data_IF_946565515320
#
_entry.id   IF_946565515320
#
_cell.length_a   1.000
_cell.length_b   1.000
_cell.length_c   1.000
_cell.angle_alpha   90.00
_cell.angle_beta   90.00
_cell.angle_gamma   90.00
#
_symmetry.space_group_name_H-M   'P 1'
#
loop_
_entity.id
_entity.type
_entity.pdbx_description
1 polymer ?
#
# COMPACT_ATOMS: atom_id res chain seq x y z
N UNK A 1 -5.25 -16.77 6.67
CA UNK A 1 -5.42 -15.70 5.92
C UNK A 1 -6.40 -14.48 6.35
N UNK A 2 -5.03 -13.54 7.01
CA UNK A 2 -5.68 -12.24 7.59
C UNK A 2 -6.37 -11.94 6.45
N UNK A 3 -7.76 -11.42 6.32
CA UNK A 3 -8.33 -10.24 6.34
C UNK A 3 -8.51 -9.10 6.49
N UNK A 4 -8.25 -8.14 5.83
CA UNK A 4 -8.39 -7.02 5.94
C UNK A 4 -7.65 -5.50 6.63
N UNK A 5 -5.84 -6.03 7.11
CA UNK A 5 -5.47 -4.78 7.56
C UNK A 5 -5.09 -3.89 6.34
N UNK A 6 -5.29 -2.95 6.58
CA UNK A 6 -5.19 -1.70 6.15
C UNK A 6 -3.37 -1.47 5.79
N UNK A 7 -2.72 -1.61 4.54
CA UNK A 7 -1.56 -0.86 4.57
C UNK A 7 -0.82 -0.17 5.31
N UNK A 8 0.35 -0.52 6.23
CA UNK A 8 0.89 0.61 7.00
C UNK A 8 1.75 1.58 6.44
N UNK A 9 2.40 2.40 6.61
CA UNK A 9 2.98 3.67 5.81
C UNK A 9 4.36 3.10 5.61
N UNK A 10 4.62 2.88 4.75
CA UNK A 10 5.98 2.36 4.28
C UNK A 10 6.09 0.98 3.30
N UNK A 11 5.11 0.26 3.83
CA UNK A 11 4.67 -1.26 3.06
C UNK A 11 4.44 -0.55 1.53
N UNK A 12 4.35 -2.01 1.10
CA UNK A 12 3.99 -2.19 -0.36
C UNK A 12 2.73 -2.60 -0.58
N UNK A 13 1.77 -1.84 -1.56
CA UNK A 13 0.43 -1.89 -1.61
C UNK A 13 -0.53 -1.82 -3.35
N UNK A 14 -1.16 -2.27 -3.84
CA UNK A 14 -1.86 -2.53 -4.85
C UNK A 14 -2.74 -1.82 -4.32
N UNK A 15 -3.41 -0.71 -5.54
CA UNK A 15 -4.70 0.25 -5.67
C UNK A 15 -4.86 -1.45 -7.01
N UNK A 16 -6.56 -2.01 -6.76
CA UNK A 16 -6.78 -2.78 -7.37
C UNK A 16 -7.98 -1.97 -8.82
N UNK A 17 -8.38 -1.14 -8.47
CA UNK A 17 -9.35 -0.49 -9.02
C UNK A 17 -8.40 0.48 -10.67
N UNK A 18 -7.12 0.62 -10.29
CA UNK A 18 -5.94 1.14 -11.23
C UNK A 18 -4.74 0.30 -11.49
N UNK A 19 -5.12 -1.29 -11.15
CA UNK A 19 -4.27 -2.17 -11.10
C UNK A 19 -2.93 -1.65 -11.05
N UNK A 20 -2.46 -0.68 -10.50
CA UNK A 20 -1.38 -0.23 -9.59
C UNK A 20 -0.48 -0.44 -8.75
N UNK A 21 0.78 -0.47 -8.58
CA UNK A 21 1.89 -0.57 -6.99
C UNK A 21 2.39 0.66 -6.68
N UNK A 22 1.74 0.76 -5.11
CA UNK A 22 3.10 2.12 -4.70
C UNK A 22 3.22 1.83 -3.77
N UNK A 23 4.24 2.55 -2.76
CA UNK A 23 3.92 2.47 -1.21
C UNK A 23 3.66 3.34 -0.48
N UNK A 24 3.10 3.07 0.42
CA UNK A 24 2.28 3.56 1.25
C UNK A 24 3.22 4.92 1.93
N UNK A 25 2.67 6.01 1.53
CA UNK A 25 3.10 7.29 2.09
C UNK A 25 2.12 7.65 3.21
N UNK A 26 0.96 7.86 3.38
CA UNK A 26 0.43 8.50 4.25
C UNK A 26 -1.24 7.36 4.39
N UNK A 27 -1.67 7.54 5.73
CA UNK A 27 -3.12 7.48 5.75
C UNK A 27 -4.28 8.20 6.63
N UNK A 28 -5.53 8.31 5.68
CA UNK A 28 -6.22 9.56 6.64
C UNK A 28 -7.86 9.04 6.35
N UNK A 29 -8.11 8.91 7.53
CA UNK A 29 -9.96 7.78 7.25
C UNK A 29 -10.13 6.89 6.90
N UNK A 30 -10.48 6.98 5.51
CA UNK A 30 -10.52 5.53 4.72
C UNK A 30 -10.13 5.52 3.77
N UNK A 31 -9.33 6.83 3.24
CA UNK A 31 -8.18 6.82 2.18
C UNK A 31 -6.78 6.72 2.38
N UNK A 32 -5.99 5.78 2.02
CA UNK A 32 -4.11 5.27 1.87
C UNK A 32 -3.94 6.29 0.79
N UNK A 33 -2.81 7.14 0.68
CA UNK A 33 -2.14 7.85 -0.25
C UNK A 33 -0.84 6.80 -0.69
N UNK A 34 -0.67 6.71 -1.95
CA UNK A 34 0.56 6.12 -2.12
C UNK A 34 1.56 6.47 -3.22
N UNK A 35 2.56 6.19 -2.90
CA UNK A 35 3.72 6.97 -4.39
C UNK A 35 4.42 5.64 -4.73
N UNK A 36 4.54 6.08 -6.10
CA UNK A 36 4.84 5.20 -7.30
C UNK A 36 5.87 4.55 -6.88
N UNK A 37 6.63 3.11 -7.10
CA UNK A 37 7.59 2.38 -6.71
C UNK A 37 8.50 3.30 -7.73
N UNK A 38 8.62 3.78 -8.91
CA UNK A 38 9.80 4.53 -9.54
C UNK A 38 9.52 5.84 -9.35
N UNK A 39 8.99 6.71 -8.48
CA UNK A 39 8.57 8.05 -8.68
C UNK A 39 7.37 8.43 -9.47
N UNK A 40 7.05 9.64 -9.42
CA UNK A 40 5.72 10.11 -9.91
C UNK A 40 4.91 10.93 -8.95
N UNK A 41 3.87 11.08 -9.59
CA UNK A 41 2.73 11.60 -8.91
C UNK A 41 1.76 10.79 -7.90
N UNK A 42 2.16 10.95 -6.54
CA UNK A 42 1.06 10.85 -5.73
C UNK A 42 -0.35 10.32 -6.29
N UNK A 43 -0.95 9.30 -5.59
CA UNK A 43 -2.58 8.78 -5.27
C UNK A 43 -2.91 8.31 -4.10
N UNK A 44 -4.21 8.42 -3.86
CA UNK A 44 -4.92 8.82 -2.80
C UNK A 44 -5.96 6.89 -3.05
N UNK A 45 -6.16 6.25 -2.44
CA UNK A 45 -6.79 5.03 -2.98
C UNK A 45 -7.78 4.62 -1.48
N UNK A 46 -9.34 4.54 -2.16
CA UNK A 46 -10.08 3.77 -0.82
C UNK A 46 -9.60 2.83 -0.15
N UNK A 47 -9.84 2.80 1.44
CA UNK A 47 -9.42 1.26 1.95
C UNK A 47 -9.85 0.19 1.27
N UNK A 48 -10.99 0.22 0.72
CA UNK A 48 -11.23 -1.31 0.24
C UNK A 48 -10.74 -1.89 -0.87
N UNK A 49 -10.85 -0.96 -1.52
CA UNK A 49 -9.58 -0.86 -3.04
C UNK A 49 -8.03 -1.12 -2.75
N UNK A 50 -7.43 -1.28 -1.95
CA UNK A 50 -6.53 -1.45 -1.32
C UNK A 50 -5.90 -2.33 -0.70
N UNK A 51 -5.00 -3.15 -1.12
CA UNK A 51 -4.33 -4.84 -1.08
C UNK A 51 -3.06 -4.45 -0.23
N UNK A 52 -2.66 -4.90 0.85
CA UNK A 52 -0.91 -5.14 0.84
C UNK A 52 -0.92 -6.07 0.25
N UNK A 53 0.82 -5.80 0.14
CA UNK A 53 1.63 -6.63 -0.62
C UNK A 53 2.66 -6.82 0.07
N UNK A 54 2.41 -8.18 0.36
CA UNK A 54 3.96 -8.96 0.80
C UNK A 54 5.08 -8.27 0.51
N UNK A 55 5.33 -7.47 1.25
CA UNK A 55 7.13 -7.01 1.18
C UNK A 55 7.62 -7.80 1.52
N UNK A 56 8.88 -8.50 0.34
CA UNK A 56 9.94 -9.76 0.63
C UNK A 56 10.66 -9.52 1.65
N UNK A 57 9.91 -8.62 2.73
CA UNK A 57 11.24 -8.62 3.89
C UNK A 57 10.75 -8.84 4.87
N UNK A 58 10.28 -10.59 4.90
CA UNK A 58 10.28 -10.68 5.78
C UNK A 58 11.60 -11.86 6.25
N UNK A 59 12.51 -11.07 6.26
CA UNK A 59 13.94 -11.34 6.43
C UNK A 59 14.35 -10.72 7.67
N UNK A 60 13.60 -11.53 8.97
CA UNK A 60 13.98 -12.00 9.92
C UNK A 60 15.66 -10.93 10.81
N UNK A 61 15.50 -9.94 11.38
CA UNK A 61 16.51 -9.45 11.87
C UNK A 61 17.31 -10.60 12.79
N UNK A 62 18.60 -10.76 12.24
CA UNK A 62 19.83 -11.24 12.71
C UNK A 62 21.00 -10.45 13.09
#
# INVERSE_FOLDING_TARGET
MSAGEVPEVGALARDVARDAVGCVADRHGDRVWLRPVGGGREWDVPVGQVEPLASRDDREGR
#
